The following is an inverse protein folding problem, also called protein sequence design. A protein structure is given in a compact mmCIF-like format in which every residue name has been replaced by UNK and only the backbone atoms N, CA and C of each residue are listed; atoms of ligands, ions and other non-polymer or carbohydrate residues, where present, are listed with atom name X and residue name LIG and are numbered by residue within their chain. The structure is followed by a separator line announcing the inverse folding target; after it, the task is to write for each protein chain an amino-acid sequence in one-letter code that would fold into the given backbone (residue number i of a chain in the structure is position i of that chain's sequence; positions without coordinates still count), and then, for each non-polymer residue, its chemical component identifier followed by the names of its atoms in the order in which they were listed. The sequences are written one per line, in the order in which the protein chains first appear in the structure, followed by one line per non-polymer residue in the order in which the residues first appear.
data_IF_649010288286
#
_entry.id   IF_649010288286
#
_cell.length_a   1.000
_cell.length_b   1.000
_cell.length_c   1.000
_cell.angle_alpha   90.00
_cell.angle_beta   90.00
_cell.angle_gamma   90.00
#
_symmetry.space_group_name_H-M   'P 1'
#
loop_
_entity.id
_entity.type
_entity.pdbx_description
1 polymer ?
#
# COMPACT_ATOMS: atom_id res chain seq x y z
N UNK A 1 26.06 5.88 -5.94
CA UNK A 1 25.28 5.37 -7.27
C UNK A 1 24.34 5.39 -7.29
N UNK A 2 23.39 6.00 -8.02
CA UNK A 2 21.82 5.81 -8.05
C UNK A 2 21.75 5.42 -9.55
N UNK A 3 20.54 4.80 -9.89
CA UNK A 3 19.91 3.81 -10.56
C UNK A 3 18.43 4.50 -10.73
N UNK A 4 17.63 4.55 -11.76
CA UNK A 4 16.53 4.98 -12.48
C UNK A 4 15.51 3.86 -13.27
N UNK A 5 14.32 3.46 -12.45
CA UNK A 5 13.38 1.99 -13.00
C UNK A 5 12.09 2.66 -13.42
N UNK A 6 11.69 2.46 -14.62
CA UNK A 6 10.00 2.87 -14.68
C UNK A 6 9.43 2.22 -15.78
N UNK A 7 8.26 1.37 -15.38
CA UNK A 7 7.29 0.29 -15.92
C UNK A 7 6.50 0.14 -15.00
N UNK A 8 6.13 -0.67 -14.23
CA UNK A 8 5.38 -1.58 -13.70
C UNK A 8 6.40 -1.95 -12.36
N UNK A 9 6.55 -1.03 -10.80
CA UNK A 9 7.49 -1.47 -9.89
C UNK A 9 6.86 -1.53 -8.75
N UNK A 10 7.59 -2.61 -8.10
CA UNK A 10 6.91 -3.16 -6.63
C UNK A 10 7.12 -1.98 -5.52
N UNK A 11 5.89 -1.50 -4.84
CA UNK A 11 6.02 -0.91 -4.01
C UNK A 11 6.86 -0.83 -2.31
N UNK A 12 8.08 -0.46 -2.48
CA UNK A 12 8.58 -0.60 -1.02
C UNK A 12 8.20 -0.66 0.21
N UNK A 13 6.86 -0.49 0.15
CA UNK A 13 6.36 -0.49 1.41
C UNK A 13 5.94 -1.80 2.57
N UNK A 14 6.20 -1.43 3.81
CA UNK A 14 6.06 -2.74 4.68
C UNK A 14 7.20 -3.64 4.38
N UNK A 15 7.54 -4.88 5.35
CA UNK A 15 8.37 -5.92 5.19
C UNK A 15 7.89 -6.87 4.38
N UNK A 16 6.72 -7.41 3.92
CA UNK A 16 6.33 -8.19 2.98
C UNK A 16 6.26 -8.10 1.54
N UNK A 17 6.32 -6.90 1.22
CA UNK A 17 6.44 -6.46 -0.18
C UNK A 17 7.89 -6.13 -0.73
N UNK A 18 8.81 -5.73 0.68
CA UNK A 18 9.91 -5.51 0.11
C UNK A 18 10.79 -6.89 -0.44
N UNK A 19 10.33 -7.44 0.37
CA UNK A 19 10.85 -9.26 0.81
C UNK A 19 10.32 -10.37 0.50
N UNK A 20 9.46 -10.52 -0.06
CA UNK A 20 8.22 -11.34 -0.84
C UNK A 20 8.40 -13.04 -1.55
N UNK A 21 9.92 -12.99 -0.98
CA UNK A 21 10.28 -14.10 -1.85
C UNK A 21 9.83 -15.17 -0.82
N UNK A 22 9.19 -16.52 -1.00
CA UNK A 22 8.85 -17.61 -0.33
C UNK A 22 10.37 -18.02 0.40
N UNK A 23 11.04 -17.85 0.19
CA UNK A 23 12.43 -18.67 0.74
C UNK A 23 12.60 -17.24 1.99
N UNK A 24 12.18 -16.33 2.02
CA UNK A 24 12.22 -15.53 3.11
C UNK A 24 11.00 -15.26 4.13
N UNK A 25 9.95 -16.30 4.20
CA UNK A 25 8.95 -16.49 5.18
C UNK A 25 9.63 -17.35 6.27
N UNK A 26 8.98 -16.99 7.87
CA UNK A 26 9.60 -17.90 8.45
C UNK A 26 8.46 -19.06 8.22
N UNK A 27 7.54 -19.23 7.92
CA UNK A 27 6.01 -20.11 7.80
C UNK A 27 5.84 -20.46 6.30
N UNK A 28 5.04 -21.54 5.58
CA UNK A 28 4.34 -21.65 4.95
C UNK A 28 3.60 -20.32 4.12
N UNK A 29 3.22 -19.11 4.96
CA UNK A 29 2.25 -18.02 5.05
C UNK A 29 3.02 -17.03 5.28
N UNK A 30 2.42 -15.60 4.85
CA UNK A 30 3.01 -14.75 4.93
C UNK A 30 2.59 -14.46 6.27
N UNK A 31 3.01 -13.16 6.78
CA UNK A 31 2.33 -12.33 8.43
C UNK A 31 1.18 -11.90 7.89
N UNK A 32 0.31 -12.29 8.12
CA UNK A 32 -1.14 -12.08 8.42
C UNK A 32 -1.66 -10.62 8.69
N UNK A 33 -0.88 -10.36 9.47
CA UNK A 33 -1.21 -8.36 10.19
C UNK A 33 -1.11 -7.37 8.43
N UNK A 34 0.10 -7.80 8.60
CA UNK A 34 0.74 -6.70 7.21
C UNK A 34 -0.05 -7.09 6.09
N UNK A 35 -0.22 -8.47 5.39
CA UNK A 35 -0.32 -9.24 4.51
C UNK A 35 -2.41 -8.63 4.11
N UNK A 36 -3.18 -8.57 5.23
CA UNK A 36 -4.49 -7.87 5.34
C UNK A 36 -4.23 -6.53 4.93
N UNK A 37 -3.59 -6.06 5.40
CA UNK A 37 -3.65 -4.34 5.69
C UNK A 37 -3.18 -3.84 4.59
N UNK A 38 -2.36 -4.28 3.80
CA UNK A 38 -1.52 -3.54 2.56
C UNK A 38 -1.49 -4.69 1.29
N UNK A 39 -1.68 -4.35 0.14
CA UNK A 39 -1.59 -4.99 -1.18
C UNK A 39 -0.83 -6.08 -0.78
N UNK A 40 -1.16 -7.42 -1.26
CA UNK A 40 0.18 -8.46 -1.81
C UNK A 40 0.80 -8.22 -2.73
N UNK A 41 2.28 -8.22 -2.73
CA UNK A 41 2.73 -7.85 -4.10
C UNK A 41 2.38 -6.84 -4.78
N UNK A 42 2.92 -6.14 -3.68
CA UNK A 42 1.91 -4.48 -4.48
C UNK A 42 2.58 -3.96 -5.82
N UNK A 43 2.14 -4.33 -6.71
CA UNK A 43 2.82 -3.53 -8.10
C UNK A 43 2.57 -1.99 -8.64
N UNK A 44 3.01 -1.12 -9.25
CA UNK A 44 2.18 -0.01 -9.80
C UNK A 44 2.83 0.91 -11.09
N UNK A 45 2.48 1.27 -12.00
CA UNK A 45 3.30 1.76 -13.12
C UNK A 45 3.80 2.94 -12.44
N UNK A 46 4.74 3.18 -12.34
CA UNK A 46 5.26 4.49 -11.73
C UNK A 46 7.31 4.31 -12.06
N UNK A 47 7.80 5.66 -11.72
CA UNK A 47 9.07 6.07 -12.26
C UNK A 47 9.93 5.65 -10.43
N UNK A 48 10.79 4.96 -10.18
CA UNK A 48 11.74 4.99 -9.34
C UNK A 48 13.54 5.58 -9.23
N UNK A 49 13.59 5.82 -8.49
CA UNK A 49 14.81 6.17 -7.85
C UNK A 49 15.49 5.54 -6.75
N UNK A 50 16.65 4.58 -7.00
CA UNK A 50 17.55 3.98 -5.99
C UNK A 50 18.46 3.90 -5.82
N UNK A 51 19.08 3.25 -5.02
CA UNK A 51 20.62 3.54 -5.17
C UNK A 51 21.05 2.91 -3.15
N UNK A 52 22.43 3.02 -3.09
CA UNK A 52 23.21 2.62 -1.88
C UNK A 52 24.54 3.91 -1.88
N UNK A 53 24.51 4.09 -0.59
CA UNK A 53 25.58 5.07 -0.02
C UNK A 53 25.74 4.55 1.44
N UNK A 54 27.27 4.25 1.02
CA UNK A 54 27.67 2.92 2.51
C UNK A 54 26.53 1.95 3.23
N UNK A 55 26.40 2.45 4.30
CA UNK A 55 25.30 1.21 4.74
C UNK A 55 24.15 1.39 4.69
N UNK A 56 23.58 2.34 3.74
CA UNK A 56 22.20 2.97 3.59
C UNK A 56 21.70 2.53 2.64
N UNK A 57 20.81 1.86 1.96
CA UNK A 57 20.20 2.17 0.56
C UNK A 57 18.96 3.02 1.01
N UNK A 58 18.64 3.55 -0.28
CA UNK A 58 17.20 3.77 -0.48
C UNK A 58 16.64 3.63 -1.47
N UNK A 59 15.42 4.36 -1.51
CA UNK A 59 14.32 3.92 -2.86
C UNK A 59 13.67 4.68 -2.55
N UNK A 60 12.93 5.96 -3.80
CA UNK A 60 11.78 6.70 -3.51
C UNK A 60 11.14 6.50 -5.61
N UNK A 61 9.85 6.36 -4.99
CA UNK A 61 8.90 6.15 -6.27
C UNK A 61 7.92 6.87 -6.08
N UNK A 62 7.66 7.51 -7.78
CA UNK A 62 6.75 8.13 -7.74
C UNK A 62 5.50 7.28 -8.76
N UNK A 63 3.92 7.24 -8.96
CA UNK A 63 3.55 6.14 -9.24
C UNK A 63 1.95 6.76 -9.25
N UNK A 64 1.56 6.21 -9.77
CA UNK A 64 -0.68 6.08 -9.46
C UNK A 64 -0.65 5.99 -8.06
N UNK A 65 -1.93 6.60 -7.73
CA UNK A 65 -2.67 5.96 -6.28
C UNK A 65 -3.50 4.89 -6.31
N UNK A 66 -4.00 4.29 -5.32
CA UNK A 66 -4.59 3.27 -5.33
C UNK A 66 -6.10 3.59 -5.79
N UNK A 67 -6.91 2.42 -5.58
CA UNK A 67 -8.02 2.60 -6.62
C UNK A 67 -9.22 2.55 -4.84
N UNK A 68 -9.58 3.80 -4.71
CA UNK A 68 -10.59 3.56 -3.28
C UNK A 68 -11.63 2.28 -3.40
N UNK A 69 -12.32 1.99 -4.39
CA UNK A 69 -13.24 1.29 -4.57
C UNK A 69 -13.29 -0.35 -3.90
N UNK A 70 -12.04 -0.69 -4.43
CA UNK A 70 -11.36 -1.60 -4.14
C UNK A 70 -11.27 -2.05 -2.12
N UNK A 71 -10.89 -0.77 -1.43
CA UNK A 71 -11.06 -0.73 0.40
C UNK A 71 -12.48 -1.27 0.75
N UNK A 72 -12.18 -2.00 1.88
CA UNK A 72 -12.98 -2.72 2.54
C UNK A 72 -12.67 -2.74 4.36
N UNK A 73 -13.93 -2.92 4.95
CA UNK A 73 -13.81 -2.99 6.47
C UNK A 73 -12.86 -4.31 6.69
N UNK A 74 -12.72 -5.27 6.15
CA UNK A 74 -12.09 -6.29 6.27
C UNK A 74 -10.76 -6.78 5.75
N UNK A 75 -10.63 -5.57 5.01
CA UNK A 75 -9.42 -5.69 4.17
C UNK A 75 -8.67 -4.35 4.09
N UNK A 76 -9.00 -3.28 4.13
CA UNK A 76 -8.85 -2.27 4.43
C UNK A 76 -8.44 -1.71 2.94
N UNK A 77 -7.01 -1.25 2.95
CA UNK A 77 -6.53 -0.84 1.07
C UNK A 77 -5.80 -2.13 0.69
N UNK A 78 -6.02 -3.39 1.20
CA UNK A 78 -5.19 -4.76 0.74
C UNK A 78 -5.34 -4.84 -0.82
N UNK A 79 -6.95 -4.78 -1.50
CA UNK A 79 -7.47 -5.09 -2.44
C UNK A 79 -7.52 -3.48 -3.56
N UNK A 80 -6.19 -2.54 -3.01
CA UNK A 80 -6.76 -1.14 -3.49
C UNK A 80 -5.68 -1.18 -4.94
N UNK A 81 -4.82 -2.04 -4.73
CA UNK A 81 -3.73 -2.19 -5.87
C UNK A 81 -4.45 -3.12 -7.01
N UNK A 82 -4.45 -2.24 -8.12
CA UNK A 82 -5.13 -2.85 -9.66
C UNK A 82 -4.31 -3.96 -10.11
N UNK A 83 -4.20 -5.43 -10.40
CA UNK A 83 -3.55 -6.25 -11.15
C UNK A 83 -2.91 -5.65 -12.48
N UNK A 84 -1.98 -6.59 -12.71
CA UNK A 84 -1.45 -5.64 -13.52
C UNK A 84 -1.72 -5.85 -15.20
N UNK A 85 -3.02 -6.92 -14.92
CA UNK A 85 -3.14 -7.11 -16.30
C UNK A 85 -4.81 -6.34 -16.22
N UNK A 86 -4.94 -5.31 -15.52
CA UNK A 86 -5.96 -4.19 -15.59
C UNK A 86 -5.63 -2.64 -16.10
N UNK A 87 -6.34 -2.12 -16.63
CA UNK A 87 -6.36 -1.27 -17.38
C UNK A 87 -6.09 -0.08 -15.79
N UNK A 88 -5.36 0.61 -15.76
CA UNK A 88 -4.95 1.80 -14.61
C UNK A 88 -5.32 2.83 -14.71
N UNK A 89 -6.98 3.49 -13.74
CA UNK A 89 -6.64 4.71 -13.91
C UNK A 89 -5.85 5.46 -13.57
N UNK A 90 -4.87 6.85 -13.83
CA UNK A 90 -3.94 7.67 -13.34
C UNK A 90 -4.48 8.70 -13.30
N UNK A 91 -5.67 9.07 -12.74
CA UNK A 91 -6.44 9.96 -12.08
C UNK A 91 -6.04 11.01 -11.08
N UNK A 92 -4.78 10.55 -9.82
CA UNK A 92 -4.35 10.01 -8.85
C UNK A 92 -3.29 9.98 -8.63
N UNK A 93 -2.48 10.52 -8.15
CA UNK A 93 -0.70 9.95 -8.03
C UNK A 93 -0.34 10.05 -6.55
N UNK A 94 0.18 8.86 -6.64
CA UNK A 94 1.36 8.82 -5.22
C UNK A 94 2.80 8.65 -4.82
N UNK A 95 3.48 8.97 -3.82
CA UNK A 95 4.49 8.76 -3.80
C UNK A 95 4.98 7.63 -2.67
N UNK A 96 5.66 6.82 -2.47
CA UNK A 96 6.24 5.66 -1.70
C UNK A 96 8.08 6.34 -1.51
N UNK A 97 8.62 5.86 -0.76
CA UNK A 97 10.17 5.74 -0.21
C UNK A 97 10.18 4.90 1.06
N UNK A 98 11.81 4.28 0.90
CA UNK A 98 12.34 3.38 1.70
C UNK A 98 13.81 3.69 1.94
N UNK A 99 13.71 3.73 3.31
CA UNK A 99 15.63 3.45 3.71
C UNK A 99 15.68 2.48 4.44
N UNK A 100 16.58 1.54 3.91
CA UNK A 100 17.33 0.49 4.70
C UNK A 100 18.90 1.20 5.30
N UNK A 101 18.79 0.56 6.84
CA UNK A 101 20.31 0.78 7.19
C UNK A 101 20.71 -0.59 7.63
N UNK A 102 22.18 -0.54 7.48
CA UNK A 102 22.47 -1.68 7.16
C UNK A 102 23.75 -1.76 8.29
N UNK A 103 24.58 -0.51 9.30
CA UNK A 103 25.40 -0.20 9.59
C UNK A 103 26.09 -1.42 10.93
N UNK A 104 24.95 -1.94 11.64
CA UNK A 104 25.15 -2.78 12.29
C UNK A 104 25.15 -4.51 11.61
N UNK A 105 26.62 -5.00 11.75
CA UNK A 105 26.45 -6.42 11.22
C UNK A 105 25.57 -7.64 11.35
N UNK A 106 24.76 -8.22 10.69
CA UNK A 106 24.09 -9.01 10.48
C UNK A 106 22.92 -8.31 11.35
N UNK A 107 22.61 -7.02 11.17
CA UNK A 107 21.26 -6.55 11.86
C UNK A 107 20.36 -5.72 10.59
N UNK A 108 19.45 -5.72 9.90
CA UNK A 108 18.94 -4.63 8.67
C UNK A 108 17.71 -4.33 9.35
N UNK A 109 17.36 -2.42 9.85
CA UNK A 109 16.79 -1.81 9.94
C UNK A 109 15.56 -0.78 8.53
N UNK A 110 14.57 -1.04 8.98
CA UNK A 110 13.84 -0.35 8.01
C UNK A 110 12.81 0.61 7.81
N UNK A 111 13.10 1.68 7.33
CA UNK A 111 11.94 2.54 7.28
C UNK A 111 10.94 2.81 6.28
N UNK A 112 10.07 2.90 5.98
CA UNK A 112 9.26 3.06 4.70
C UNK A 112 7.98 3.98 4.48
N UNK A 113 7.45 4.53 3.41
CA UNK A 113 6.23 5.18 3.77
C UNK A 113 5.56 5.17 2.78
N UNK A 114 4.28 5.41 2.69
CA UNK A 114 3.57 5.68 1.53
C UNK A 114 2.70 7.18 1.42
N UNK A 115 2.32 7.78 0.46
CA UNK A 115 1.48 8.94 0.37
C UNK A 115 1.39 9.12 -1.27
N UNK A 116 -0.37 9.50 -0.89
CA UNK A 116 -1.23 9.44 -1.95
C UNK A 116 -2.65 9.70 -2.01
N UNK A 117 -3.09 10.22 -3.30
CA UNK A 117 -5.00 10.29 -3.24
C UNK A 117 -5.41 8.68 -3.78
N UNK A 118 -6.23 8.63 -3.22
CA UNK A 118 -7.36 6.93 -3.98
C UNK A 118 -8.63 7.33 -4.59
N UNK A 119 -9.41 8.37 -3.90
CA UNK A 119 -10.64 8.26 -4.51
C UNK A 119 -10.86 8.68 -5.97
N UNK A 120 -10.22 9.99 -6.58
CA UNK A 120 -10.69 9.88 -8.22
C UNK A 120 -10.11 9.01 -9.05
N UNK A 121 -9.04 7.59 -8.44
CA UNK A 121 -9.00 6.66 -9.27
C UNK A 121 -9.89 5.44 -9.27
N UNK A 122 -10.90 5.70 -8.55
CA UNK A 122 -12.81 5.52 -8.72
C UNK A 122 -13.45 6.03 -10.21
N UNK A 123 -13.82 5.17 -10.92
CA UNK A 123 -14.88 5.12 -12.11
C UNK A 123 -15.79 5.47 -12.00
N UNK A 124 -16.09 6.94 -11.34
CA UNK A 124 -17.57 7.64 -11.84
C UNK A 124 -17.84 9.17 -11.97
N UNK A 125 -19.12 9.18 -12.41
CA UNK A 125 -19.13 10.39 -12.74
C UNK A 125 -19.17 11.40 -11.85
N UNK A 126 -18.02 12.29 -11.85
CA UNK A 126 -17.78 13.68 -11.70
C UNK A 126 -19.18 14.58 -11.07
N UNK A 127 -19.30 15.17 -10.28
CA UNK A 127 -20.10 15.97 -9.53
C UNK A 127 -19.79 16.70 -8.18
N UNK A 128 -20.25 17.93 -7.95
CA UNK A 128 -19.94 18.83 -6.82
C UNK A 128 -19.26 18.33 -5.47
N UNK A 129 -20.08 16.90 -4.88
CA UNK A 129 -19.85 15.90 -4.02
C UNK A 129 -18.56 15.69 -4.25
N UNK A 130 -18.37 14.67 -5.57
CA UNK A 130 -17.06 13.92 -6.12
C UNK A 130 -16.09 14.77 -5.63
N UNK A 131 -16.04 16.27 -6.03
CA UNK A 131 -14.61 16.69 -6.17
C UNK A 131 -13.81 17.33 -4.63
N UNK A 132 -14.91 16.98 -3.53
CA UNK A 132 -14.52 17.88 -2.22
C UNK A 132 -14.03 16.42 -1.75
N UNK A 133 -14.16 15.39 -2.21
CA UNK A 133 -13.52 13.88 -1.61
C UNK A 133 -11.95 13.14 -1.87
N UNK A 134 -11.31 13.29 -1.50
CA UNK A 134 -9.96 13.43 -2.33
C UNK A 134 -9.47 11.76 -1.26
N UNK A 135 -9.46 11.44 -0.11
CA UNK A 135 -9.63 10.00 0.27
C UNK A 135 -7.87 9.89 0.47
N UNK A 136 -7.22 10.82 1.02
CA UNK A 136 -5.79 10.96 0.87
C UNK A 136 -5.50 9.83 1.67
N UNK A 137 -4.72 9.03 1.58
CA UNK A 137 -3.78 7.58 2.52
C UNK A 137 -2.51 8.22 2.35
N UNK A 138 -2.41 7.86 3.67
CA UNK A 138 -0.83 7.86 4.48
C UNK A 138 -0.40 6.33 5.25
N UNK A 139 0.80 5.90 4.60
CA UNK A 139 1.03 4.45 5.70
C UNK A 139 2.75 5.03 5.84
N UNK A 140 2.77 4.55 6.88
CA UNK A 140 4.46 4.38 7.72
C UNK A 140 4.42 2.73 7.62
N UNK A 141 5.67 2.43 7.74
CA UNK A 141 6.16 1.22 8.30
C UNK A 141 7.53 1.04 8.44
N UNK A 142 7.79 0.72 9.91
CA UNK A 142 9.29 -0.12 10.71
C UNK A 142 9.63 -1.20 10.70
N UNK A 143 10.49 -2.09 10.03
CA UNK A 143 11.09 -3.40 10.18
C UNK A 143 12.82 -3.47 10.79
N UNK A 144 11.95 -4.53 11.33
CA UNK A 144 13.58 -4.69 11.93
C UNK A 144 13.88 -6.44 11.17
N UNK A 145 15.32 -7.00 11.06
CA UNK A 145 15.75 -8.48 10.86
C UNK A 145 16.72 -8.36 11.00
N UNK A 146 17.00 -8.92 11.68
CA UNK A 146 18.30 -9.30 12.78
C UNK A 146 19.00 -10.99 12.97
N UNK A 147 20.27 -11.37 11.93
CA UNK A 147 20.45 -12.63 11.57
C UNK A 147 22.18 -12.13 12.81
N UNK A 148 21.81 -13.12 13.58
CA UNK A 148 23.39 -12.95 14.60
C UNK A 148 23.05 -14.07 15.16
N UNK A 149 24.53 -15.01 15.72
CA UNK A 149 24.89 -15.99 16.98
C UNK A 149 23.66 -16.91 16.75
N UNK A 150 23.31 -17.76 15.21
CA UNK A 150 22.06 -18.21 15.39
C UNK A 150 21.06 -18.16 15.10
N UNK A 151 20.38 -16.65 15.31
CA UNK A 151 19.47 -16.44 15.67
C UNK A 151 19.14 -15.51 14.64
N UNK A 152 17.46 -15.60 13.93
CA UNK A 152 17.08 -15.02 13.42
C UNK A 152 15.71 -14.34 13.66
N UNK A 153 15.77 -12.97 13.71
CA UNK A 153 14.76 -12.10 14.33
C UNK A 153 13.91 -11.39 13.48
N UNK A 154 13.21 -11.73 12.89
CA UNK A 154 12.41 -10.35 12.39
C UNK A 154 11.16 -9.79 13.21
N UNK A 155 10.58 -8.27 12.80
CA UNK A 155 9.63 -7.47 13.34
C UNK A 155 9.39 -6.99 12.70
N UNK A 156 8.15 -6.18 12.47
CA UNK A 156 7.67 -5.05 11.63
C UNK A 156 6.54 -4.65 12.36
N UNK A 157 6.28 -3.53 11.92
CA UNK A 157 5.14 -2.07 12.55
C UNK A 157 4.66 -1.40 11.81
N UNK A 158 3.59 -1.54 11.10
CA UNK A 158 2.78 -0.27 10.26
C UNK A 158 1.89 -0.07 11.19
N UNK A 159 1.41 1.31 10.37
CA UNK A 159 0.19 2.45 10.58
C UNK A 159 -0.04 2.63 9.48
N UNK A 160 -1.18 2.83 9.03
CA UNK A 160 -2.19 3.66 8.34
C UNK A 160 -3.15 4.57 8.17
N UNK A 161 -3.33 5.72 7.84
CA UNK A 161 -4.74 6.61 7.98
C UNK A 161 -4.88 7.16 6.82
N UNK A 162 -5.92 7.25 6.75
CA UNK A 162 -6.85 7.13 5.50
C UNK A 162 -7.81 8.68 5.40
N UNK A 163 -7.57 9.95 5.07
CA UNK A 163 -8.54 10.88 5.09
C UNK A 163 -9.91 10.26 4.60
N UNK A 164 -10.84 10.81 4.85
CA UNK A 164 -12.43 11.08 4.25
C UNK A 164 -12.90 9.97 3.96
N UNK A 165 -12.32 8.46 4.90
CA UNK A 165 -13.03 7.26 4.83
C UNK A 165 -14.88 7.22 5.06
N UNK A 166 -15.34 7.80 5.84
CA UNK A 166 -16.50 7.79 6.18
C UNK A 166 -16.67 8.86 4.42
N UNK A 167 -16.80 10.13 4.81
CA UNK A 167 -17.30 10.81 3.85
C UNK A 167 -17.12 9.79 1.78
N UNK A 168 -16.12 8.94 1.92
CA UNK A 168 -15.65 7.69 0.57
C UNK A 168 -16.98 7.13 0.94
N UNK A 169 -17.25 6.16 1.68
CA UNK A 169 -18.35 4.93 2.30
C UNK A 169 -19.72 6.17 1.89
N UNK A 170 -19.84 6.97 2.72
CA UNK A 170 -21.33 7.58 1.58
C UNK A 170 -21.26 8.10 0.44
N UNK A 171 -20.49 8.74 0.31
CA UNK A 171 -20.76 8.78 -1.46
C UNK A 171 -20.91 7.35 -2.16
N UNK A 172 -20.16 6.26 -1.73
CA UNK A 172 -19.97 4.92 -2.85
C UNK A 172 -21.38 4.49 -2.40
N UNK A 173 -21.85 4.66 -1.55
CA UNK A 173 -23.18 4.38 -1.40
C UNK A 173 -24.52 4.71 -2.26
N UNK A 174 -24.35 6.02 -1.70
CA UNK A 174 -25.45 7.16 -2.72
C UNK A 174 -25.27 7.12 -3.98
N UNK A 175 -24.22 6.75 -4.76
CA UNK A 175 -24.01 6.24 -6.24
C UNK A 175 -23.36 5.27 -6.40
N UNK A 176 -23.89 3.90 -6.40
CA UNK A 176 -23.41 2.46 -6.55
C UNK A 176 -23.13 2.23 -7.74
N UNK A 177 -22.41 1.46 -8.11
CA UNK A 177 -21.67 1.11 -9.14
C UNK A 177 -22.34 -0.32 -9.34
N UNK A 178 -22.75 -0.63 -8.96
CA UNK A 178 -23.48 -2.34 -9.31
C UNK A 178 -24.54 -2.67 -8.55
N UNK A 179 -25.59 -3.20 -9.34
CA UNK A 179 -26.87 -3.70 -8.62
C UNK A 179 -26.71 -5.39 -8.31
N UNK A 180 -27.04 -5.72 -7.16
CA UNK A 180 -27.20 -7.02 -7.13
C UNK A 180 -28.18 -7.37 -7.97
N UNK A 181 -28.35 -9.08 -7.55
CA UNK A 181 -29.38 -10.08 -8.22
C UNK A 181 -30.88 -9.35 -8.23
N UNK A 182 -30.88 -9.39 -6.71
CA UNK A 182 -32.67 -8.45 -6.83
C UNK A 182 -33.12 -7.26 -7.12
N UNK A 183 -32.12 -6.88 -7.77
CA UNK A 183 -32.32 -5.08 -8.40
C UNK A 183 -32.02 -3.92 -7.70
N UNK A 184 -31.85 -4.29 -6.49
CA UNK A 184 -31.14 -3.43 -5.20
C UNK A 184 -29.83 -2.67 -5.77
N UNK A 185 -29.47 -1.36 -5.16
CA UNK A 185 -28.17 -1.17 -5.26
C UNK A 185 -27.14 -1.94 -4.23
N UNK A 186 -25.96 -2.16 -4.60
CA UNK A 186 -25.07 -2.53 -4.27
C UNK A 186 -24.38 -2.20 -3.49
N UNK A 187 -24.55 -2.00 -1.50
CA UNK A 187 -23.79 -1.57 -0.51
C UNK A 187 -22.34 -1.56 -0.52
N UNK A 188 -21.74 -0.22 -0.79
CA UNK A 188 -19.92 -0.60 -0.35
C UNK A 188 -20.06 -0.75 1.29
N UNK A 189 -18.73 -1.86 1.62
CA UNK A 189 -18.83 -1.96 3.04
C UNK A 189 -18.13 -0.47 3.93
N UNK A 190 -17.93 -0.26 5.32
CA UNK A 190 -17.51 0.60 5.75
C UNK A 190 -16.37 0.44 5.62
N UNK A 191 -15.04 1.66 5.09
CA UNK A 191 -14.17 1.84 5.10
C UNK A 191 -13.50 2.84 6.59
N UNK A 192 -12.59 1.54 7.26
CA UNK A 192 -11.69 1.94 8.25
C UNK A 192 -10.82 3.19 8.07
N UNK A 193 -10.82 4.43 9.30
CA UNK A 193 -9.84 5.42 9.15
C UNK A 193 -8.62 5.00 9.20
N UNK A 194 -8.46 4.65 10.35
CA UNK A 194 -6.74 3.85 10.97
C UNK A 194 -7.12 2.34 10.49
N UNK A 195 -5.85 2.17 10.41
CA UNK A 195 -5.09 0.88 11.12
C UNK A 195 -3.95 0.48 11.01
N UNK A 196 -3.97 -0.75 11.94
CA UNK A 196 -2.27 -0.90 12.26
C UNK A 196 -1.86 -2.41 12.69
N UNK A 197 -0.95 -2.91 12.16
CA UNK A 197 0.01 -4.34 12.15
C UNK A 197 1.21 -4.46 12.54
N UNK A 198 1.39 -5.14 13.84
CA UNK A 198 2.49 -5.52 14.14
C UNK A 198 2.66 -7.05 13.97
N UNK A 199 4.09 -7.86 14.12
CA UNK A 199 4.62 -9.24 13.96
C UNK A 199 5.95 -8.92 13.75
#
# INVERSE_FOLDING_TARGET
KFNIKAGEIIIPVGEINAYHMPNDFFSVYRSEGEAKMLPNTWHQVGISLWGRISDWRYEAIFTSGLDAERFGHNCYVHYGATSPYEYKLGNVYAGAARIDNYSIPGVRLSLSGYYGYTFKNTERKASASYDKVHGALAIGSFGLEMKRWNWIVRGNATYSHLADAQKMTTFMNAYPKHTQQDGSPSKHSPIASNAYSVG
#
